data_IF_061932271409
#
_entry.id   IF_061932271409
#
_cell.length_a   1.000
_cell.length_b   1.000
_cell.length_c   1.000
_cell.angle_alpha   90.00
_cell.angle_beta   90.00
_cell.angle_gamma   90.00
#
_symmetry.space_group_name_H-M   'P 1'
#
loop_
_entity.id
_entity.type
_entity.pdbx_description
1 polymer ?
#
# COMPACT_ATOMS: atom_id res chain seq x y z
N UNK A 1 50.76 10.78 40.20
CA UNK A 1 50.38 10.38 38.67
C UNK A 1 49.25 9.62 38.45
N UNK A 2 47.86 10.01 38.60
CA UNK A 2 47.20 9.59 38.33
C UNK A 2 46.14 10.93 37.63
N UNK A 3 45.67 10.35 36.78
CA UNK A 3 44.41 11.28 36.08
C UNK A 3 42.84 11.76 36.35
N UNK A 4 42.42 12.76 36.53
CA UNK A 4 41.04 13.20 37.21
C UNK A 4 40.22 12.25 35.78
N UNK A 5 39.08 12.26 36.66
CA UNK A 5 37.89 11.48 36.16
C UNK A 5 37.03 12.39 34.67
N UNK A 6 36.59 12.06 33.86
CA UNK A 6 35.57 12.66 32.70
C UNK A 6 33.97 12.96 33.07
N UNK A 7 33.88 13.94 32.50
CA UNK A 7 32.88 14.87 33.19
C UNK A 7 31.45 13.77 32.11
N UNK A 8 30.25 13.49 32.80
CA UNK A 8 29.64 12.25 32.54
C UNK A 8 28.14 13.50 31.95
N UNK A 9 28.18 14.21 30.60
CA UNK A 9 27.29 14.82 29.98
C UNK A 9 27.72 15.11 28.31
N UNK A 10 28.41 13.96 27.64
CA UNK A 10 28.46 14.07 26.28
C UNK A 10 27.24 12.95 25.78
N UNK A 11 26.14 13.61 25.15
CA UNK A 11 25.10 12.80 24.59
C UNK A 11 24.79 13.89 23.04
N UNK A 12 25.24 12.83 22.25
CA UNK A 12 24.77 13.38 20.65
C UNK A 12 23.26 13.29 20.73
N UNK A 13 23.10 14.78 20.32
CA UNK A 13 21.23 15.12 19.77
C UNK A 13 21.04 14.20 18.70
N UNK A 14 19.93 13.65 18.84
CA UNK A 14 19.39 12.54 17.76
C UNK A 14 18.42 14.14 17.01
N UNK A 15 18.28 14.22 15.40
CA UNK A 15 17.38 15.20 14.85
C UNK A 15 16.24 14.70 15.15
N UNK A 16 15.58 16.00 15.48
CA UNK A 16 13.84 16.18 15.89
C UNK A 16 13.05 15.31 14.37
N UNK A 17 13.48 15.59 13.47
CA UNK A 17 12.86 15.61 12.06
C UNK A 17 12.65 14.10 11.76
N UNK A 18 13.16 13.16 12.55
CA UNK A 18 12.47 11.65 12.67
C UNK A 18 11.30 11.07 13.31
N UNK A 19 10.95 11.54 14.69
CA UNK A 19 10.13 11.45 15.53
C UNK A 19 8.83 11.71 14.69
N UNK A 20 8.53 13.41 14.14
CA UNK A 20 7.57 13.58 13.34
C UNK A 20 7.39 12.50 11.96
N UNK A 21 8.34 11.90 11.29
CA UNK A 21 7.84 10.47 10.38
C UNK A 21 7.28 9.90 11.23
N UNK A 22 7.64 9.26 12.27
CA UNK A 22 6.28 8.28 13.09
C UNK A 22 5.36 8.92 13.54
N UNK A 23 4.87 10.19 13.58
CA UNK A 23 3.81 11.07 13.57
C UNK A 23 2.86 10.74 12.56
N UNK A 24 3.68 10.76 10.98
CA UNK A 24 2.61 11.04 9.90
C UNK A 24 2.35 9.87 9.48
N UNK A 25 2.36 8.58 10.21
CA UNK A 25 1.81 7.24 9.88
C UNK A 25 1.32 6.58 11.05
N UNK A 26 1.65 7.23 12.41
CA UNK A 26 1.08 6.85 13.11
C UNK A 26 -0.44 8.05 13.20
N UNK A 27 -1.31 7.86 11.98
CA UNK A 27 -2.56 8.53 11.93
C UNK A 27 -3.19 9.01 13.03
N UNK A 28 -3.54 10.69 13.36
CA UNK A 28 -3.74 10.68 14.44
C UNK A 28 -4.59 10.32 16.27
N UNK A 29 -3.51 9.92 16.15
CA UNK A 29 -4.01 8.33 17.42
C UNK A 29 -4.58 8.77 18.69
N UNK A 30 -5.78 7.77 17.90
CA UNK A 30 -7.29 8.03 18.94
C UNK A 30 -8.10 8.92 19.11
N UNK A 31 -7.52 10.26 18.73
CA UNK A 31 -7.94 11.90 18.93
C UNK A 31 -8.88 12.35 18.35
N UNK A 32 -7.86 12.58 16.76
CA UNK A 32 -8.96 13.39 15.83
C UNK A 32 -9.92 12.53 14.83
N UNK A 33 -9.86 11.26 15.32
CA UNK A 33 -10.92 10.10 14.67
C UNK A 33 -12.19 10.40 15.47
N UNK A 34 -13.36 10.47 14.65
CA UNK A 34 -14.94 11.12 15.15
C UNK A 34 -15.13 9.48 16.14
N UNK A 35 -15.95 10.08 17.48
CA UNK A 35 -16.37 9.38 18.15
C UNK A 35 -16.91 7.23 17.83
N UNK A 36 -17.84 7.79 16.86
CA UNK A 36 -18.01 6.62 15.61
C UNK A 36 -17.90 5.80 15.02
N UNK A 37 -15.81 6.46 15.44
CA UNK A 37 -15.32 5.36 14.40
C UNK A 37 -14.60 4.71 14.83
N UNK A 38 -14.58 4.34 16.32
CA UNK A 38 -14.18 3.01 16.90
C UNK A 38 -15.61 2.01 17.11
N UNK A 39 -16.95 2.16 17.51
CA UNK A 39 -18.00 1.65 17.67
C UNK A 39 -18.41 0.08 16.69
N UNK A 40 -17.73 -0.02 15.72
CA UNK A 40 -16.91 -1.58 15.28
C UNK A 40 -16.61 -2.53 16.16
N UNK A 41 -17.41 -2.83 17.37
CA UNK A 41 -17.37 -4.19 18.09
C UNK A 41 -17.64 -5.40 17.01
N UNK A 42 -17.27 -6.53 17.12
CA UNK A 42 -17.16 -7.39 16.58
C UNK A 42 -18.59 -7.95 17.64
N UNK A 43 -19.71 -8.16 17.23
CA UNK A 43 -21.24 -8.50 17.23
C UNK A 43 -20.08 -9.94 17.09
N UNK A 44 -20.05 -11.09 17.78
CA UNK A 44 -20.30 -12.24 17.70
C UNK A 44 -21.76 -12.88 17.44
N UNK A 45 -22.87 -12.99 16.62
CA UNK A 45 -24.24 -13.41 17.00
C UNK A 45 -24.19 -14.82 17.62
N UNK A 46 -24.09 -15.14 19.22
CA UNK A 46 -24.58 -15.99 19.98
C UNK A 46 -25.61 -15.34 21.28
N UNK A 47 -26.51 -15.80 21.25
CA UNK A 47 -27.38 -15.43 22.38
C UNK A 47 -27.46 -16.17 23.78
N UNK A 48 -26.76 -14.84 24.14
CA UNK A 48 -27.46 -14.58 25.79
C UNK A 48 -27.30 -15.50 27.03
N UNK A 49 -26.95 -14.46 28.09
CA UNK A 49 -27.59 -14.70 29.61
C UNK A 49 -27.34 -13.15 30.16
N UNK A 50 -28.46 -13.20 31.46
CA UNK A 50 -28.20 -12.19 32.20
C UNK A 50 -27.55 -11.88 33.45
N UNK A 51 -27.01 -10.67 33.33
CA UNK A 51 -27.05 -9.89 35.11
C UNK A 51 -26.02 -8.30 35.48
N UNK A 52 -26.60 -7.89 35.06
CA UNK A 52 -26.76 -6.91 35.95
C UNK A 52 -25.27 -6.16 37.00
N UNK A 53 -25.33 -4.79 37.19
CA UNK A 53 -24.76 -3.81 37.95
C UNK A 53 -22.91 -3.91 38.36
N UNK A 54 -22.61 -2.24 38.39
CA UNK A 54 -22.27 -1.53 38.94
C UNK A 54 -22.42 0.10 38.91
N UNK A 55 -22.42 0.91 39.54
CA UNK A 55 -22.50 2.73 39.26
C UNK A 55 -21.23 3.47 40.21
N UNK A 56 -20.98 4.22 39.02
CA UNK A 56 -20.46 5.83 39.74
C UNK A 56 -18.72 6.17 40.05
N UNK A 57 -18.14 7.20 39.61
CA UNK A 57 -19.13 8.32 39.45
C UNK A 57 -17.88 10.04 40.04
N UNK A 58 -18.55 11.01 39.01
CA UNK A 58 -18.07 12.13 39.41
C UNK A 58 -16.40 12.06 39.92
N UNK A 59 -15.55 13.37 39.81
CA UNK A 59 -15.86 14.53 39.14
C UNK A 59 -14.69 15.96 39.29
N UNK A 60 -14.36 16.78 39.28
CA UNK A 60 -13.86 18.40 39.22
C UNK A 60 -12.19 18.07 38.95
N UNK A 61 -11.14 18.83 39.31
CA UNK A 61 -11.55 20.36 38.33
C UNK A 61 -10.42 21.60 38.67
N UNK A 62 -9.62 21.67 38.18
CA UNK A 62 -9.42 23.42 38.59
C UNK A 62 -8.26 24.03 37.52
N UNK A 63 -8.46 24.96 36.43
CA UNK A 63 -7.25 25.60 36.02
C UNK A 63 -7.39 27.17 36.32
N UNK A 64 -6.39 27.96 36.57
CA UNK A 64 -6.17 29.38 36.60
C UNK A 64 -4.73 29.69 36.44
N UNK A 65 -4.64 30.34 34.89
CA UNK A 65 -4.62 31.80 35.53
C UNK A 65 -3.14 32.34 35.34
N UNK A 66 -2.83 33.58 34.06
CA UNK A 66 -1.62 34.53 34.12
C UNK A 66 -1.70 35.66 35.06
N UNK A 67 -0.11 35.79 35.15
CA UNK A 67 -0.56 37.45 34.36
C UNK A 67 0.73 38.33 33.78
N UNK A 68 1.00 39.33 33.44
CA UNK A 68 1.76 40.00 32.57
C UNK A 68 2.52 40.49 32.95
N UNK A 69 3.62 41.28 31.86
CA UNK A 69 4.66 41.77 31.79
C UNK A 69 5.43 42.67 30.93
N UNK A 70 5.32 43.57 30.67
CA UNK A 70 5.97 44.73 29.39
C UNK A 70 7.37 44.73 29.94
N UNK A 71 8.39 45.18 28.51
CA UNK A 71 8.92 46.70 28.27
C UNK A 71 9.60 46.33 26.87
N UNK A 72 10.38 47.81 26.66
CA UNK A 72 10.33 48.70 25.27
C UNK A 72 11.54 48.46 24.42
N UNK A 73 11.84 49.48 23.71
CA UNK A 73 13.24 50.06 23.19
C UNK A 73 13.91 49.38 21.62
N UNK A 74 13.62 49.71 20.25
CA UNK A 74 14.50 50.78 19.35
C UNK A 74 15.64 49.77 18.99
N UNK A 75 15.92 49.78 17.55
CA UNK A 75 16.66 50.94 16.42
C UNK A 75 16.84 49.88 15.25
N UNK A 76 17.38 51.27 14.50
CA UNK A 76 17.16 51.38 13.03
C UNK A 76 18.88 50.86 12.62
N UNK A 77 18.28 50.64 11.04
CA UNK A 77 19.87 50.38 10.13
C UNK A 77 19.84 50.08 8.94
N UNK A 78 19.27 51.15 7.96
CA UNK A 78 19.87 50.88 6.48
C UNK A 78 21.19 50.99 6.06
N UNK A 79 22.37 50.36 4.82
CA UNK A 79 22.42 50.93 4.02
C UNK A 79 23.11 50.29 2.87
N UNK A 80 23.45 50.89 1.71
CA UNK A 80 23.82 49.97 0.55
C UNK A 80 24.86 49.62 -0.27
N UNK A 81 25.04 49.20 -0.98
CA UNK A 81 25.10 48.09 -2.38
C UNK A 81 27.09 48.13 -2.47
N UNK A 82 27.69 47.22 -3.25
CA UNK A 82 28.50 46.75 -3.76
C UNK A 82 29.56 47.62 -4.68
N UNK A 83 30.95 47.46 -4.88
CA UNK A 83 30.81 46.87 -6.06
C UNK A 83 32.59 45.96 -6.77
N UNK A 84 32.24 45.54 -7.89
CA UNK A 84 33.47 44.98 -8.34
C UNK A 84 34.64 45.28 -9.02
N UNK A 85 35.55 44.63 -9.66
CA UNK A 85 36.07 44.48 -10.81
C UNK A 85 35.67 43.18 -11.92
N UNK A 86 35.73 43.00 -12.86
CA UNK A 86 35.97 43.16 -14.40
C UNK A 86 37.01 42.28 -14.68
N UNK A 87 37.79 41.50 -15.73
CA UNK A 87 37.28 42.00 -16.90
C UNK A 87 37.57 40.92 -18.36
N UNK A 88 37.47 40.32 -19.12
CA UNK A 88 36.70 40.52 -20.63
C UNK A 88 37.17 40.00 -21.96
N UNK A 89 36.37 39.93 -22.60
CA UNK A 89 35.95 40.37 -23.33
C UNK A 89 35.79 39.93 -24.91
N UNK A 90 35.00 40.93 -26.32
CA UNK A 90 35.06 40.27 -27.65
C UNK A 90 34.15 39.37 -27.92
N UNK A 91 34.11 39.58 -29.54
CA UNK A 91 33.24 38.60 -30.32
C UNK A 91 33.35 37.61 -31.32
N UNK A 92 33.00 36.75 -32.19
CA UNK A 92 32.79 36.07 -33.17
C UNK A 92 31.43 35.24 -33.74
N UNK A 93 31.17 35.45 -35.09
CA UNK A 93 30.36 34.68 -35.57
C UNK A 93 30.41 33.44 -35.68
N UNK A 94 29.06 32.45 -35.79
CA UNK A 94 29.18 31.53 -37.43
C UNK A 94 29.40 30.22 -37.07
N UNK A 95 28.29 29.45 -36.66
CA UNK A 95 27.93 28.07 -37.80
C UNK A 95 28.05 26.96 -37.32
N UNK A 96 26.85 26.09 -36.99
CA UNK A 96 26.08 25.25 -36.78
C UNK A 96 26.93 24.18 -36.73
N UNK A 97 26.19 23.60 -35.13
CA UNK A 97 26.46 22.04 -35.10
C UNK A 97 24.51 21.49 -35.31
N UNK A 98 24.49 19.86 -35.10
CA UNK A 98 23.16 19.31 -34.99
C UNK A 98 23.26 19.00 -33.57
N UNK A 99 22.29 19.66 -32.41
CA UNK A 99 21.98 19.15 -31.39
C UNK A 99 20.74 17.63 -31.53
N UNK A 100 21.36 16.66 -31.63
CA UNK A 100 20.46 15.23 -31.62
C UNK A 100 20.05 14.87 -30.01
N UNK A 101 19.43 15.70 -29.78
CA UNK A 101 18.74 15.43 -27.68
C UNK A 101 18.47 13.98 -27.85
N UNK A 102 19.23 13.19 -27.38
CA UNK A 102 18.86 11.66 -26.94
C UNK A 102 18.83 11.99 -25.57
N UNK A 103 17.24 12.09 -25.27
CA UNK A 103 16.52 11.77 -23.70
C UNK A 103 17.79 11.29 -22.98
N UNK A 104 18.29 11.67 -22.10
CA UNK A 104 19.08 10.71 -21.01
C UNK A 104 18.43 9.86 -20.58
N UNK A 105 18.55 8.40 -20.95
CA UNK A 105 18.22 6.94 -19.98
C UNK A 105 17.94 7.22 -18.50
N UNK A 106 16.64 7.23 -17.85
CA UNK A 106 16.23 7.15 -16.20
C UNK A 106 16.84 6.57 -15.54
N UNK A 107 18.11 6.99 -14.59
CA UNK A 107 18.61 6.22 -13.68
C UNK A 107 17.77 5.85 -12.73
N UNK A 108 18.42 4.30 -12.48
CA UNK A 108 17.11 3.24 -11.51
C UNK A 108 17.21 3.12 -10.25
N UNK A 109 18.09 3.90 -9.65
CA UNK A 109 17.99 4.94 -8.17
C UNK A 109 17.06 5.91 -7.69
N UNK A 110 16.34 6.51 -9.22
CA UNK A 110 15.93 7.85 -8.50
C UNK A 110 14.91 7.99 -8.11
N UNK A 111 14.87 8.45 -6.33
CA UNK A 111 13.57 8.46 -5.31
C UNK A 111 12.37 8.38 -5.27
N UNK A 112 11.56 7.38 -6.09
CA UNK A 112 10.63 7.52 -6.76
C UNK A 112 9.44 7.62 -5.53
N UNK A 113 9.36 6.93 -4.49
CA UNK A 113 8.71 7.55 -3.61
C UNK A 113 8.41 8.65 -2.72
N UNK A 114 9.08 9.73 -3.11
CA UNK A 114 9.43 11.07 -2.56
C UNK A 114 8.21 12.13 -2.33
N UNK A 115 7.09 11.80 -2.12
CA UNK A 115 5.90 12.39 -2.39
C UNK A 115 5.30 12.97 -3.80
N UNK A 116 4.09 14.22 -3.94
CA UNK A 116 3.37 14.51 -4.58
C UNK A 116 4.41 14.62 -6.07
N UNK A 117 3.54 14.02 -7.24
CA UNK A 117 4.62 14.78 -8.55
C UNK A 117 3.81 15.65 -9.00
N UNK A 118 4.39 16.55 -9.71
CA UNK A 118 4.01 17.21 -10.21
C UNK A 118 2.77 18.55 -9.37
N UNK A 119 3.53 18.76 -8.40
CA UNK A 119 2.09 19.55 -7.97
C UNK A 119 1.74 21.03 -8.76
N UNK A 120 2.82 21.21 -9.60
CA UNK A 120 2.53 23.01 -9.99
C UNK A 120 1.56 22.80 -11.27
N UNK A 121 1.50 21.39 -11.61
CA UNK A 121 0.36 20.71 -13.09
C UNK A 121 -1.24 21.43 -12.98
N UNK A 122 -1.60 21.52 -13.41
CA UNK A 122 -3.32 21.62 -13.53
C UNK A 122 -4.01 20.43 -14.92
N UNK A 123 -5.09 21.33 -14.93
CA UNK A 123 -5.53 20.56 -16.01
C UNK A 123 -5.47 21.51 -17.44
N UNK A 124 -5.01 22.19 -17.54
CA UNK A 124 -4.43 23.43 -18.41
C UNK A 124 -2.91 23.06 -19.03
N UNK A 125 -2.32 21.88 -18.02
CA UNK A 125 -1.04 22.06 -18.20
C UNK A 125 -0.80 20.93 -19.55
N UNK A 126 -0.07 21.74 -20.45
CA UNK A 126 0.19 20.45 -21.64
C UNK A 126 1.28 19.06 -21.20
N UNK A 127 1.97 19.25 -20.31
CA UNK A 127 2.85 18.17 -19.59
C UNK A 127 1.84 17.13 -19.02
N UNK A 128 0.90 17.30 -18.13
CA UNK A 128 -0.22 16.58 -17.75
C UNK A 128 -1.36 16.35 -19.16
N UNK A 129 -1.22 17.25 -19.74
CA UNK A 129 -2.25 16.51 -20.88
C UNK A 129 -1.56 15.41 -21.58
N UNK A 130 -0.79 15.69 -21.62
CA UNK A 130 0.21 14.41 -22.31
C UNK A 130 0.35 13.05 -21.79
N UNK A 131 0.16 12.80 -20.26
CA UNK A 131 0.07 11.65 -19.52
C UNK A 131 -0.92 10.40 -20.33
N UNK A 132 -0.09 9.27 -20.78
CA UNK A 132 -1.24 8.49 -21.02
C UNK A 132 -1.93 7.72 -20.07
N UNK A 133 -2.13 7.98 -18.80
CA UNK A 133 -2.84 7.38 -18.10
C UNK A 133 -2.63 7.84 -16.17
N UNK A 134 -4.09 8.95 -16.08
CA UNK A 134 -4.03 9.34 -14.28
C UNK A 134 -5.13 8.69 -13.79
N UNK A 135 -5.16 8.83 -12.67
CA UNK A 135 -6.06 8.42 -11.64
C UNK A 135 -6.50 9.21 -11.09
N UNK A 136 -7.74 9.07 -10.14
CA UNK A 136 -8.54 10.40 -9.58
C UNK A 136 -9.46 9.58 -8.47
N UNK A 137 -9.60 9.86 -6.87
CA UNK A 137 -9.93 9.72 -6.33
C UNK A 137 -11.23 11.24 -5.62
N UNK A 138 -12.75 11.27 -5.99
CA UNK A 138 -13.08 12.44 -6.01
C UNK A 138 -14.63 12.12 -4.79
N UNK A 139 -15.10 12.89 -3.93
CA UNK A 139 -16.04 12.20 -3.56
C UNK A 139 -17.55 12.69 -3.94
N UNK A 140 -18.69 11.77 -4.08
CA UNK A 140 -19.69 12.53 -4.60
C UNK A 140 -20.44 14.07 -4.94
N UNK A 141 -19.72 14.71 -3.68
CA UNK A 141 -19.67 16.02 -4.30
C UNK A 141 -18.79 16.67 -4.79
N UNK A 142 -17.79 16.59 -5.87
CA UNK A 142 -16.93 16.60 -6.74
C UNK A 142 -16.00 17.00 -6.10
N UNK A 143 -15.62 16.82 -4.99
CA UNK A 143 -14.55 17.00 -4.27
C UNK A 143 -13.50 16.46 -4.82
N UNK A 144 -12.02 17.10 -4.50
CA UNK A 144 -11.01 16.10 -5.11
C UNK A 144 -10.50 15.59 -3.61
N UNK A 145 -9.92 13.67 -3.76
CA UNK A 145 -9.62 13.38 -2.50
C UNK A 145 -7.78 12.38 -2.48
N UNK A 146 -7.55 12.29 -4.28
CA UNK A 146 -6.27 11.91 -4.66
C UNK A 146 -6.43 12.20 -6.02
N UNK A 147 -5.12 12.62 -6.54
CA UNK A 147 -5.02 12.45 -7.84
C UNK A 147 -3.39 12.18 -8.00
N UNK A 148 -3.65 11.30 -9.32
CA UNK A 148 -1.90 10.72 -10.13
C UNK A 148 -0.87 11.90 -10.25
N UNK A 149 -1.39 13.10 -10.60
CA UNK A 149 -0.32 13.83 -11.13
C UNK A 149 -1.08 15.29 -11.20
N UNK A 150 -0.23 16.53 -10.77
CA UNK A 150 -0.88 17.47 -10.86
C UNK A 150 -1.44 17.39 -9.20
N UNK A 151 -1.52 18.90 -8.61
CA UNK A 151 -2.83 19.27 -7.13
C UNK A 151 -4.05 18.95 -7.25
N UNK A 152 -4.34 18.87 -6.40
CA UNK A 152 -5.74 18.32 -6.09
C UNK A 152 -6.47 19.60 -6.08
N UNK A 153 -6.17 20.83 -5.46
CA UNK A 153 -7.15 21.77 -5.53
C UNK A 153 -7.16 22.61 -6.42
N UNK A 154 -6.14 22.57 -7.47
CA UNK A 154 -6.04 23.33 -8.84
C UNK A 154 -7.45 21.92 -9.83
N UNK A 155 -7.13 20.55 -9.41
CA UNK A 155 -8.04 20.07 -10.46
C UNK A 155 -9.28 19.88 -9.95
N UNK A 156 -9.41 20.44 -9.13
CA UNK A 156 -10.90 20.69 -8.30
C UNK A 156 -12.27 20.87 -9.42
N UNK A 157 -11.93 22.31 -10.30
CA UNK A 157 -12.77 22.25 -11.15
C UNK A 157 -12.98 20.83 -12.59
N UNK A 158 -11.94 20.34 -12.75
CA UNK A 158 -11.75 18.80 -13.33
C UNK A 158 -12.67 17.79 -12.48
N UNK A 159 -12.64 17.74 -11.12
CA UNK A 159 -13.14 16.77 -10.35
C UNK A 159 -14.55 17.11 -10.45
N UNK A 160 -15.32 17.97 -10.50
CA UNK A 160 -16.40 18.56 -10.43
C UNK A 160 -17.19 18.03 -11.57
N UNK A 161 -16.29 18.24 -13.16
CA UNK A 161 -16.98 17.93 -13.76
C UNK A 161 -16.90 16.77 -14.57
N UNK A 162 -15.89 15.48 -13.59
CA UNK A 162 -16.24 14.13 -13.47
C UNK A 162 -17.30 13.90 -12.45
N UNK A 163 -17.53 14.34 -11.55
CA UNK A 163 -19.11 14.24 -11.02
C UNK A 163 -19.81 14.92 -11.58
N UNK A 164 -20.37 15.51 -12.38
CA UNK A 164 -21.51 16.03 -13.51
C UNK A 164 -21.70 14.82 -14.40
N UNK A 165 -20.74 14.32 -14.72
CA UNK A 165 -20.94 13.24 -16.06
C UNK A 165 -21.60 11.80 -15.28
N UNK A 166 -21.27 11.55 -14.01
CA UNK A 166 -21.84 10.36 -13.32
C UNK A 166 -23.27 11.06 -12.47
N UNK A 167 -23.27 12.33 -12.37
CA UNK A 167 -24.68 12.43 -12.07
C UNK A 167 -25.65 12.55 -13.22
N UNK A 168 -25.20 12.68 -14.25
CA UNK A 168 -26.46 13.41 -15.21
C UNK A 168 -26.63 11.69 -15.46
N UNK A 169 -26.18 10.95 -15.76
CA UNK A 169 -26.54 9.26 -15.75
C UNK A 169 -27.32 8.66 -14.60
N UNK A 170 -26.60 9.16 -13.60
CA UNK A 170 -27.71 8.41 -12.85
C UNK A 170 -28.96 9.02 -12.15
N UNK A 171 -28.85 10.06 -12.72
CA UNK A 171 -30.11 10.97 -12.72
C UNK A 171 -31.36 10.48 -14.14
N UNK A 172 -30.15 9.65 -14.61
CA UNK A 172 -31.44 9.17 -15.92
C UNK A 172 -32.12 7.46 -15.60
N UNK A 173 -31.47 6.97 -14.08
CA UNK A 173 -31.34 5.73 -13.86
C UNK A 173 -30.70 4.06 -14.05
N UNK A 174 -29.60 4.70 -14.79
CA UNK A 174 -28.76 3.70 -15.32
C UNK A 174 -27.11 4.30 -14.25
N UNK A 175 -25.99 3.67 -14.30
CA UNK A 175 -24.68 3.32 -13.78
C UNK A 175 -23.77 3.81 -15.35
N UNK A 176 -23.13 4.97 -15.03
CA UNK A 176 -22.11 4.90 -15.96
C UNK A 176 -20.69 3.90 -15.81
N UNK A 177 -20.01 3.33 -16.58
CA UNK A 177 -19.46 2.04 -16.86
C UNK A 177 -17.52 2.85 -17.08
N UNK A 178 -17.92 3.26 -18.53
CA UNK A 178 -17.11 3.99 -19.04
C UNK A 178 -17.21 5.00 -20.33
N UNK A 179 -16.52 4.97 -20.53
CA UNK A 179 -16.19 6.48 -21.97
C UNK A 179 -15.22 6.66 -22.85
N UNK A 180 -15.38 6.38 -24.10
CA UNK A 180 -14.71 6.08 -25.21
C UNK A 180 -14.10 7.49 -26.03
N UNK A 181 -13.17 8.26 -26.19
CA UNK A 181 -12.87 9.32 -26.89
C UNK A 181 -11.53 9.20 -27.43
N UNK A 182 -12.16 8.75 -28.70
CA UNK A 182 -11.22 7.93 -29.68
C UNK A 182 -9.84 6.92 -29.18
N UNK A 183 -8.79 7.35 -28.96
CA UNK A 183 -7.59 6.57 -27.89
C UNK A 183 -8.11 6.65 -26.78
N UNK A 184 -8.79 7.58 -25.86
CA UNK A 184 -8.91 7.75 -24.47
C UNK A 184 -10.22 6.93 -24.21
N UNK A 185 -9.68 6.30 -22.89
CA UNK A 185 -10.85 5.10 -22.26
C UNK A 185 -11.09 6.34 -20.69
N UNK A 186 -11.99 6.51 -20.45
CA UNK A 186 -12.33 7.31 -19.23
C UNK A 186 -13.43 5.89 -18.45
N UNK A 187 -12.83 5.59 -17.54
CA UNK A 187 -13.06 4.60 -16.45
C UNK A 187 -14.03 4.48 -15.40
N UNK A 188 -15.34 4.63 -14.91
CA UNK A 188 -15.53 4.92 -13.42
C UNK A 188 -15.94 3.90 -12.77
N UNK A 189 -15.79 4.09 -11.68
CA UNK A 189 -16.03 3.25 -10.30
C UNK A 189 -16.20 3.90 -9.29
N UNK A 190 -18.08 4.17 -9.09
CA UNK A 190 -18.85 4.50 -8.20
C UNK A 190 -18.95 3.52 -6.63
N UNK A 191 -18.63 4.07 -5.90
CA UNK A 191 -18.23 3.22 -4.24
C UNK A 191 -18.74 3.93 -3.16
N UNK A 192 -20.42 4.07 -2.97
CA UNK A 192 -21.23 5.13 -2.54
C UNK A 192 -20.89 6.75 -1.90
N UNK A 193 -20.40 7.21 -1.21
CA UNK A 193 -19.39 8.54 -1.51
C UNK A 193 -18.44 8.66 -2.13
N UNK A 194 -17.73 7.81 -2.52
CA UNK A 194 -16.29 7.55 -3.08
C UNK A 194 -16.49 7.20 -4.35
N UNK A 195 -15.80 8.44 -5.05
CA UNK A 195 -15.94 7.71 -6.97
C UNK A 195 -14.64 8.04 -7.29
N UNK A 196 -14.06 6.42 -7.96
CA UNK A 196 -12.70 6.51 -8.36
C UNK A 196 -12.72 6.75 -10.17
N UNK A 197 -11.47 7.39 -10.49
CA UNK A 197 -11.77 7.57 -11.93
C UNK A 197 -10.52 7.31 -12.63
N UNK A 198 -10.21 6.72 -14.02
CA UNK A 198 -9.00 6.22 -14.85
C UNK A 198 -9.35 6.64 -16.21
N UNK A 199 -8.24 7.56 -16.14
CA UNK A 199 -8.95 8.09 -17.62
C UNK A 199 -7.13 7.59 -18.21
N UNK A 200 -7.86 6.75 -19.57
CA UNK A 200 -6.12 6.11 -19.87
C UNK A 200 -6.33 5.88 -21.65
N UNK A 201 -4.84 6.40 -22.24
CA UNK A 201 -4.85 5.84 -23.84
C UNK A 201 -3.60 4.73 -23.55
N UNK A 202 -3.33 4.30 -22.88
CA UNK A 202 -2.86 2.84 -22.54
C UNK A 202 -4.09 1.48 -23.09
N UNK A 203 -3.65 0.75 -24.00
CA UNK A 203 -4.47 -0.08 -24.95
C UNK A 203 -5.60 -1.02 -24.02
N UNK A 204 -5.33 -1.18 -22.70
CA UNK A 204 -5.96 -1.82 -21.64
C UNK A 204 -7.30 -2.21 -21.71
N UNK A 205 -7.82 -2.98 -21.07
CA UNK A 205 -9.40 -3.53 -21.34
C UNK A 205 -10.07 -2.32 -20.17
N UNK A 206 -11.25 -2.40 -20.56
CA UNK A 206 -12.21 -2.00 -19.34
C UNK A 206 -12.52 -2.71 -17.70
N UNK A 207 -11.91 -3.84 -17.98
CA UNK A 207 -11.89 -4.86 -16.91
C UNK A 207 -10.42 -4.85 -16.12
N UNK A 208 -9.27 -4.32 -16.90
CA UNK A 208 -8.07 -4.38 -16.39
C UNK A 208 -8.13 -2.88 -15.62
N UNK A 209 -8.44 -1.77 -16.37
CA UNK A 209 -8.51 -0.10 -15.88
C UNK A 209 -9.57 -0.69 -14.41
N UNK A 210 -10.65 -1.14 -14.66
CA UNK A 210 -11.81 -1.28 -13.41
C UNK A 210 -11.04 -2.14 -12.47
N UNK A 211 -10.00 -3.14 -12.48
CA UNK A 211 -9.81 -3.90 -11.31
C UNK A 211 -8.49 -3.18 -10.71
N UNK A 212 -7.70 -2.28 -11.20
CA UNK A 212 -6.77 -1.13 -11.10
C UNK A 212 -7.80 -0.17 -9.67
N UNK A 213 -8.93 0.54 -10.51
CA UNK A 213 -9.55 1.38 -9.80
C UNK A 213 -10.23 0.05 -8.66
N UNK A 214 -10.59 -0.96 -8.58
CA UNK A 214 -11.03 -1.69 -7.34
C UNK A 214 -10.00 -1.66 -6.44
N UNK A 215 -8.75 -2.34 -6.91
CA UNK A 215 -7.39 -2.44 -6.10
C UNK A 215 -7.21 -0.62 -5.08
N UNK A 216 -7.44 0.35 -6.03
CA UNK A 216 -7.14 1.53 -5.51
C UNK A 216 -8.37 1.74 -4.13
N UNK A 217 -9.36 1.70 -4.20
CA UNK A 217 -10.09 1.86 -3.48
C UNK A 217 -10.17 0.40 -2.07
N UNK A 218 -9.78 -0.64 -2.75
CA UNK A 218 -9.49 -1.02 -1.04
C UNK A 218 -8.13 -0.94 -0.68
N UNK A 219 -7.10 -0.07 -1.78
CA UNK A 219 -5.60 0.67 -0.50
C UNK A 219 -6.45 1.28 0.05
N UNK A 220 -7.22 2.23 -0.72
CA UNK A 220 -7.92 3.56 0.26
C UNK A 220 -8.76 2.76 2.15
N UNK A 221 -9.70 1.97 1.70
CA UNK A 221 -10.34 1.08 2.42
C UNK A 221 -9.16 0.62 3.52
N UNK A 222 -8.09 0.13 3.19
CA UNK A 222 -7.13 -0.40 4.20
C UNK A 222 -6.50 0.54 5.21
N UNK A 223 -6.23 1.98 4.47
CA UNK A 223 -5.89 2.90 5.55
C UNK A 223 -7.22 3.46 6.13
N UNK A 224 -8.32 3.50 5.18
CA UNK A 224 -9.27 4.26 6.75
C UNK A 224 -10.50 3.50 6.93
N UNK A 225 -10.68 2.12 6.54
CA UNK A 225 -12.24 1.40 6.58
C UNK A 225 -13.25 2.06 5.75
N UNK A 226 -14.37 0.88 5.62
CA UNK A 226 -15.27 1.73 4.68
C UNK A 226 -16.47 2.33 6.01
N UNK A 227 -16.14 2.48 7.17
CA UNK A 227 -16.89 3.10 8.19
C UNK A 227 -16.87 4.57 7.76
N UNK A 228 -15.74 5.25 6.87
CA UNK A 228 -15.64 6.42 6.53
C UNK A 228 -16.77 6.88 5.38
N UNK A 229 -18.02 6.25 5.06
CA UNK A 229 -19.17 6.06 4.03
C UNK A 229 -20.04 6.89 5.49
N UNK A 230 -20.27 6.44 6.77
CA UNK A 230 -20.79 7.32 7.71
C UNK A 230 -20.49 8.45 7.71
N UNK A 231 -18.91 9.26 7.88
CA UNK A 231 -19.01 10.51 7.84
C UNK A 231 -19.45 11.41 6.39
N UNK A 232 -19.72 11.03 5.30
CA UNK A 232 -20.09 11.94 4.31
C UNK A 232 -21.75 11.20 4.45
N UNK A 233 -22.73 10.62 4.95
CA UNK A 233 -23.67 10.42 5.78
C UNK A 233 -24.14 11.48 6.45
N UNK A 234 -23.44 11.60 7.44
CA UNK A 234 -23.40 12.71 8.72
C UNK A 234 -23.45 13.88 8.46
N UNK A 235 -21.83 14.17 7.39
CA UNK A 235 -21.75 15.22 6.96
C UNK A 235 -21.34 15.64 5.35
N UNK A 236 -22.14 15.90 4.16
CA UNK A 236 -21.58 15.98 2.97
C UNK A 236 -21.06 16.39 2.24
N UNK A 237 -20.45 17.36 3.11
CA UNK A 237 -19.04 18.39 3.14
C UNK A 237 -18.09 17.95 3.80
N UNK A 238 -17.87 16.82 4.47
CA UNK A 238 -16.69 16.03 4.75
C UNK A 238 -15.85 16.19 3.83
N UNK A 239 -14.42 16.38 4.72
CA UNK A 239 -13.06 16.70 3.90
C UNK A 239 -12.14 15.15 4.05
N UNK A 240 -12.48 14.02 2.96
CA UNK A 240 -11.88 12.58 3.15
C UNK A 240 -10.01 12.71 2.71
N UNK A 241 -9.80 14.37 2.40
CA UNK A 241 -8.36 14.49 2.05
C UNK A 241 -7.70 14.31 3.19
N UNK A 242 -7.80 15.54 3.86
CA UNK A 242 -7.37 15.32 5.10
C UNK A 242 -6.97 14.08 6.47
N UNK A 243 -7.67 12.56 6.34
CA UNK A 243 -7.34 11.52 6.79
C UNK A 243 -6.21 11.06 5.44
N UNK A 244 -6.13 11.35 4.50
CA UNK A 244 -4.78 10.56 3.52
C UNK A 244 -3.46 11.21 3.66
N UNK A 245 -3.31 11.84 4.20
CA UNK A 245 -2.09 13.01 4.38
C UNK A 245 -0.82 12.04 4.43
N UNK A 246 0.15 12.54 3.82
CA UNK A 246 1.02 11.49 3.91
C UNK A 246 1.50 9.86 2.79
N UNK A 247 -0.10 9.77 2.45
CA UNK A 247 -0.22 8.28 2.11
C UNK A 247 -0.20 8.45 0.71
N UNK A 248 0.63 9.78 -0.66
CA UNK A 248 0.88 9.46 -1.49
C UNK A 248 1.80 8.59 -2.32
N UNK A 249 2.56 8.15 -1.50
CA UNK A 249 3.64 7.15 -1.87
C UNK A 249 3.03 5.92 -1.64
N UNK A 250 1.91 5.43 -0.87
CA UNK A 250 0.96 3.98 -1.39
C UNK A 250 0.82 3.80 -2.38
N UNK A 251 -0.39 5.39 -2.82
CA UNK A 251 -0.96 4.75 -3.87
C UNK A 251 -0.14 5.21 -5.07
N UNK A 252 0.88 6.19 -5.24
CA UNK A 252 1.77 5.55 -6.00
C UNK A 252 2.62 4.70 -6.22
N UNK A 253 2.87 3.65 -5.08
CA UNK A 253 3.41 2.38 -4.91
C UNK A 253 2.90 1.46 -5.95
N UNK A 254 1.41 1.78 -5.41
CA UNK A 254 0.55 0.18 -6.05
C UNK A 254 0.17 0.95 -7.75
N UNK A 255 -0.02 2.09 -8.20
CA UNK A 255 -0.11 2.70 -9.45
C UNK A 255 0.99 1.77 -10.04
N UNK A 256 2.13 1.80 -9.49
CA UNK A 256 3.49 1.26 -10.48
C UNK A 256 3.39 -0.23 -10.12
N UNK A 257 2.83 -1.09 -9.56
CA UNK A 257 2.69 -2.40 -9.15
C UNK A 257 2.15 -2.92 -10.78
N UNK A 258 0.66 -1.92 -10.93
CA UNK A 258 0.09 -2.52 -12.22
C UNK A 258 0.59 -2.57 -13.30
N UNK A 259 1.93 -1.40 -13.72
CA UNK A 259 2.90 -2.15 -14.62
C UNK A 259 3.84 -3.07 -14.88
N UNK A 260 4.43 -3.84 -13.44
CA UNK A 260 4.89 -4.94 -13.91
C UNK A 260 4.55 -6.22 -12.71
N UNK A 261 3.80 -6.34 -11.50
CA UNK A 261 3.19 -6.89 -10.58
C UNK A 261 2.14 -7.57 -10.94
N UNK A 262 2.28 -9.23 -11.94
CA UNK A 262 0.82 -9.87 -12.15
C UNK A 262 0.06 -10.42 -10.95
N UNK A 263 0.30 -9.88 -10.00
CA UNK A 263 -0.74 -10.04 -9.10
C UNK A 263 -1.73 -9.50 -8.67
N UNK A 264 -1.68 -7.75 -9.13
CA UNK A 264 -2.78 -7.21 -9.30
C UNK A 264 -3.84 -7.28 -10.93
N UNK A 265 -3.46 -8.43 -11.46
CA UNK A 265 -4.36 -8.89 -12.26
C UNK A 265 -4.95 -10.33 -12.09
N UNK A 266 -3.86 -11.40 -11.43
CA UNK A 266 -4.37 -12.63 -11.12
C UNK A 266 -5.35 -12.82 -9.98
N UNK A 267 -5.42 -11.85 -9.35
CA UNK A 267 -5.36 -11.83 -7.83
C UNK A 267 -4.82 -13.20 -6.90
N UNK A 268 -3.74 -13.11 -6.97
CA UNK A 268 -2.79 -13.95 -6.08
C UNK A 268 -1.65 -13.36 -5.89
N UNK A 269 -1.14 -13.88 -4.93
CA UNK A 269 -0.11 -13.88 -4.40
C UNK A 269 1.38 -14.53 -4.83
N UNK A 270 2.61 -14.14 -5.00
CA UNK A 270 3.39 -15.17 -5.26
C UNK A 270 3.91 -15.51 -4.05
N UNK A 271 4.48 -16.47 -4.13
CA UNK A 271 5.20 -17.26 -3.32
C UNK A 271 6.74 -17.23 -3.22
N UNK A 272 7.28 -16.62 -2.04
CA UNK A 272 9.11 -16.81 -2.20
C UNK A 272 9.30 -18.37 -2.98
N UNK A 273 10.59 -18.78 -3.77
CA UNK A 273 10.80 -20.30 -3.86
C UNK A 273 11.65 -21.14 -3.35
N UNK A 274 11.02 -21.62 -2.00
CA UNK A 274 11.89 -22.15 -0.65
C UNK A 274 11.78 -24.09 -0.55
N UNK A 275 12.28 -24.44 -0.68
CA UNK A 275 12.48 -25.97 -0.44
C UNK A 275 11.04 -26.42 1.06
N UNK A 276 10.63 -27.70 0.56
CA UNK A 276 9.24 -27.96 1.44
C UNK A 276 9.56 -28.06 2.81
N UNK A 277 10.45 -28.22 3.03
CA UNK A 277 11.03 -28.56 4.51
C UNK A 277 11.24 -26.88 5.32
N UNK A 278 11.54 -26.07 4.60
CA UNK A 278 11.69 -24.38 5.68
C UNK A 278 10.53 -23.92 5.31
N UNK A 279 9.91 -24.27 3.95
CA UNK A 279 8.20 -23.56 3.97
C UNK A 279 7.58 -24.25 5.44
N UNK A 280 7.48 -25.60 5.62
CA UNK A 280 6.85 -26.04 7.01
C UNK A 280 8.01 -25.95 8.04
N UNK A 281 8.48 -25.49 8.27
CA UNK A 281 9.82 -24.86 9.44
C UNK A 281 8.60 -23.54 9.68
N UNK A 282 9.09 -22.76 8.85
CA UNK A 282 8.55 -21.52 8.79
C UNK A 282 6.52 -21.78 9.05
N UNK A 283 5.80 -22.31 8.89
CA UNK A 283 4.62 -22.17 8.94
C UNK A 283 4.89 -22.88 10.43
N UNK A 284 5.09 -23.89 11.03
CA UNK A 284 5.39 -24.39 12.50
C UNK A 284 5.52 -22.89 13.25
N UNK A 285 6.74 -22.29 13.55
CA UNK A 285 7.16 -20.98 14.08
C UNK A 285 6.17 -19.99 13.55
N UNK A 286 4.87 -19.92 12.92
CA UNK A 286 3.78 -18.92 12.70
C UNK A 286 2.49 -19.74 12.89
N UNK A 287 2.79 -21.16 13.29
CA UNK A 287 1.74 -22.03 13.95
C UNK A 287 1.61 -21.67 15.53
N UNK A 288 2.90 -21.81 16.24
CA UNK A 288 3.29 -21.67 17.48
C UNK A 288 2.14 -20.68 18.52
N UNK A 289 2.24 -19.88 17.36
CA UNK A 289 1.80 -18.07 18.40
C UNK A 289 0.46 -17.99 17.56
N UNK A 290 0.18 -18.82 16.80
CA UNK A 290 -1.82 -17.94 16.78
C UNK A 290 -3.01 -18.29 18.03
N UNK A 291 -2.57 -19.01 18.61
CA UNK A 291 -3.49 -19.30 19.84
C UNK A 291 -3.22 -17.85 20.77
N UNK A 292 -2.07 -17.07 20.92
CA UNK A 292 -1.89 -16.12 21.41
C UNK A 292 -2.75 -14.66 21.01
N UNK A 293 -3.88 -14.63 20.49
CA UNK A 293 -4.75 -13.85 20.44
C UNK A 293 -4.10 -13.16 18.76
N UNK A 294 -3.43 -13.78 17.79
CA UNK A 294 -3.41 -13.37 17.11
C UNK A 294 -3.90 -13.90 15.73
N UNK A 295 -4.86 -13.04 14.99
CA UNK A 295 -5.64 -13.58 13.84
C UNK A 295 -5.03 -14.03 12.81
N UNK A 296 -3.61 -13.19 12.30
CA UNK A 296 -3.37 -13.50 11.35
C UNK A 296 -1.70 -13.56 11.43
N UNK A 297 -0.83 -14.38 11.19
CA UNK A 297 0.29 -14.29 10.76
C UNK A 297 0.91 -14.19 9.13
N UNK A 298 1.66 -13.72 8.84
CA UNK A 298 2.56 -13.41 7.87
C UNK A 298 4.42 -13.41 7.62
N UNK A 299 4.74 -14.22 7.37
CA UNK A 299 6.25 -14.01 7.11
C UNK A 299 6.35 -14.15 5.79
N UNK A 300 6.68 -12.47 5.75
CA UNK A 300 7.07 -11.69 4.28
C UNK A 300 8.42 -11.77 3.55
N UNK A 301 8.76 -11.67 2.17
CA UNK A 301 9.47 -11.54 1.34
C UNK A 301 9.73 -10.50 0.59
N UNK A 302 9.02 -9.01 0.67
CA UNK A 302 9.26 -8.05 -0.23
C UNK A 302 7.86 -8.23 -0.28
N UNK A 303 7.35 -8.33 -1.80
CA UNK A 303 6.02 -8.93 -2.05
C UNK A 303 5.71 -10.29 -2.61
N UNK A 304 6.10 -11.26 -1.34
CA UNK A 304 5.98 -12.61 -1.84
C UNK A 304 6.16 -13.36 -0.42
N UNK A 305 5.31 -14.17 -0.51
CA UNK A 305 4.97 -15.23 0.78
C UNK A 305 5.89 -15.79 1.31
N UNK A 306 6.66 -15.95 2.39
CA UNK A 306 7.25 -17.08 3.05
C UNK A 306 6.13 -18.22 3.31
N UNK A 307 5.67 -17.69 4.13
CA UNK A 307 4.27 -18.41 5.05
C UNK A 307 3.48 -17.55 5.60
N UNK A 308 2.06 -17.99 5.54
CA UNK A 308 0.76 -17.18 6.49
C UNK A 308 0.19 -18.07 7.18
N UNK A 309 -0.53 -17.65 8.56
CA UNK A 309 -1.06 -18.43 9.13
C UNK A 309 -2.40 -17.62 9.45
N UNK A 310 -3.21 -18.34 9.63
CA UNK A 310 -4.66 -18.00 10.01
C UNK A 310 -5.18 -18.93 11.26
N UNK A 311 -5.68 -17.93 12.94
CA UNK A 311 -6.69 -18.39 13.62
C UNK A 311 -7.79 -19.17 13.25
N UNK A 312 -7.81 -20.58 13.77
CA UNK A 312 -9.07 -21.25 13.75
C UNK A 312 -9.20 -22.01 11.98
N UNK A 313 -7.77 -21.38 11.09
CA UNK A 313 -7.70 -21.97 9.85
C UNK A 313 -8.61 -20.63 8.91
N UNK A 314 -9.05 -19.71 9.16
CA UNK A 314 -9.34 -18.40 8.48
C UNK A 314 -8.34 -18.45 7.43
N UNK A 315 -8.58 -17.75 6.03
CA UNK A 315 -7.73 -17.53 5.14
C UNK A 315 -8.20 -16.10 4.54
N UNK A 316 -6.63 -15.64 4.70
CA UNK A 316 -6.44 -14.13 3.93
C UNK A 316 -6.51 -13.91 2.03
N UNK A 317 -6.91 -13.32 1.69
CA UNK A 317 -7.31 -12.93 0.53
C UNK A 317 -6.13 -12.03 -0.37
N UNK A 318 -6.32 -12.72 -1.25
CA UNK A 318 -4.77 -12.45 -1.64
C UNK A 318 -4.47 -10.84 -2.68
N UNK A 319 -5.89 -10.00 -2.76
CA UNK A 319 -6.05 -8.40 -2.84
C UNK A 319 -5.20 -8.07 -1.21
N UNK A 320 -5.95 -8.34 -0.24
CA UNK A 320 -5.39 -7.86 1.36
C UNK A 320 -4.40 -8.17 1.38
N UNK A 321 -3.35 -9.48 0.94
CA UNK A 321 -1.98 -9.59 1.30
C UNK A 321 -1.15 -8.79 0.54
N UNK A 322 -2.12 -8.65 -0.70
CA UNK A 322 -1.26 -7.27 -1.67
C UNK A 322 -1.15 -5.87 -1.19
N UNK A 323 -2.59 -5.52 -0.75
CA UNK A 323 -2.56 -4.25 -0.01
C UNK A 323 -1.79 -4.31 1.29
N UNK A 324 -1.88 -5.21 2.26
CA UNK A 324 -0.51 -4.75 3.09
C UNK A 324 0.60 -4.47 2.78
N UNK A 325 1.01 -5.47 1.96
CA UNK A 325 2.31 -5.99 1.69
C UNK A 325 2.99 -4.37 1.05
N UNK A 326 1.97 -3.65 0.00
CA UNK A 326 2.21 -2.65 -0.37
C UNK A 326 2.12 -1.01 0.17
N UNK A 327 1.31 -0.97 1.72
CA UNK A 327 0.96 -0.30 2.40
C UNK A 327 2.67 0.12 3.31
N UNK A 328 2.82 -1.71 4.14
CA UNK A 328 4.30 -1.91 4.76
C UNK A 328 5.33 -1.26 3.94
N UNK A 329 5.76 -1.87 2.01
CA UNK A 329 6.65 -1.30 1.89
C UNK A 329 7.06 -0.05 1.39
N UNK A 330 5.87 1.14 0.81
CA UNK A 330 5.56 2.47 0.48
C UNK A 330 6.09 3.33 1.72
N UNK A 331 6.70 2.57 2.51
CA UNK A 331 7.19 3.58 4.23
C UNK A 331 8.63 2.79 4.43
N UNK A 332 9.55 3.69 4.87
CA UNK A 332 10.92 3.56 5.72
C UNK A 332 10.39 3.56 6.71
N UNK A 333 9.45 3.76 7.62
CA UNK A 333 9.34 3.68 9.12
C UNK A 333 9.08 2.53 9.76
N UNK A 334 8.50 1.61 8.84
CA UNK A 334 8.44 0.14 9.21
C UNK A 334 9.82 -0.62 9.53
N UNK A 335 10.58 -0.45 8.56
CA UNK A 335 11.99 -1.08 8.72
C UNK A 335 13.21 -0.04 9.90
N UNK A 336 12.67 0.99 10.46
CA UNK A 336 13.34 1.54 11.33
C UNK A 336 13.14 1.14 12.39
N UNK A 337 12.09 0.60 12.90
CA UNK A 337 11.06 0.86 14.04
C UNK A 337 9.76 -0.25 14.36
N UNK A 338 10.25 -0.84 15.11
CA UNK A 338 8.68 -1.69 15.49
C UNK A 338 8.03 -1.05 15.76
N UNK A 339 6.50 -1.62 14.75
CA UNK A 339 5.47 -0.66 14.29
C UNK A 339 4.40 -1.43 14.91
N UNK A 340 3.28 -0.33 15.24
CA UNK A 340 1.93 -1.24 15.35
C UNK A 340 0.94 -0.24 15.39
N UNK A 341 -0.20 -0.51 13.96
CA UNK A 341 -0.51 0.24 13.32
C UNK A 341 -2.08 0.14 12.96
N UNK A 342 -3.01 0.71 13.36
CA UNK A 342 -4.46 0.45 12.73
C UNK A 342 -4.29 0.04 11.36
N UNK A 343 -5.11 -0.44 10.71
CA UNK A 343 -5.69 -1.24 9.62
C UNK A 343 -6.76 -1.71 9.28
N UNK A 344 -7.54 -1.93 8.35
CA UNK A 344 -8.68 -2.71 7.49
C UNK A 344 -8.21 -3.60 6.88
N UNK A 345 -8.44 -4.68 6.61
CA UNK A 345 -8.47 -5.55 5.75
C UNK A 345 -9.63 -6.01 4.46
N UNK A 346 -10.02 -5.29 3.67
CA UNK A 346 -11.36 -4.66 2.58
C UNK A 346 -12.08 -6.01 2.24
N UNK A 347 -10.90 -7.21 2.19
CA UNK A 347 -11.78 -8.55 1.83
C UNK A 347 -12.16 -9.72 2.75
N UNK A 348 -11.48 -9.59 4.19
CA UNK A 348 -11.62 -9.78 5.29
C UNK A 348 -12.72 -9.41 6.10
N UNK A 349 -12.92 -8.25 6.33
CA UNK A 349 -14.04 -7.24 7.56
C UNK A 349 -13.67 -5.70 6.71
N UNK A 350 -14.52 -5.20 5.71
CA UNK A 350 -14.40 -3.63 5.54
C UNK A 350 -14.62 -3.09 6.35
N UNK A 351 -15.22 -3.23 7.35
CA UNK A 351 -15.96 -2.01 8.27
C UNK A 351 -15.35 -2.40 9.91
N UNK A 352 -14.59 -2.98 9.70
CA UNK A 352 -13.58 -3.65 11.54
C UNK A 352 -12.31 -2.80 11.13
N UNK A 353 -11.95 -2.52 12.31
CA UNK A 353 -10.18 -2.09 12.25
C UNK A 353 -9.53 -3.36 12.51
N UNK A 354 -8.18 -3.69 12.46
CA UNK A 354 -7.46 -4.64 12.80
C UNK A 354 -5.50 -4.09 13.40
N UNK A 355 -4.99 -4.05 14.33
CA UNK A 355 -3.86 -3.78 14.31
C UNK A 355 -3.11 -4.74 14.00
N UNK A 356 -1.71 -3.62 13.40
CA UNK A 356 -0.88 -4.79 12.50
C UNK A 356 0.19 -4.56 13.08
N UNK A 357 0.85 -5.72 13.71
CA UNK A 357 2.48 -5.65 14.31
C UNK A 357 3.37 -5.78 13.45
N UNK A 358 4.09 -4.84 12.62
CA UNK A 358 5.05 -5.08 11.49
C UNK A 358 6.53 -5.10 12.31
N UNK A 359 7.51 -5.85 11.59
CA UNK A 359 9.16 -5.46 12.47
C UNK A 359 9.49 -6.47 11.21
N UNK A 360 10.98 -6.02 10.54
CA UNK A 360 11.90 -6.13 9.43
C UNK A 360 12.96 -7.08 10.56
N UNK A 361 13.64 -8.00 9.46
CA UNK A 361 14.62 -8.82 10.30
C UNK A 361 15.84 -8.75 9.87
N UNK A 362 15.62 -8.28 8.36
CA UNK A 362 16.60 -7.73 7.24
C UNK A 362 15.82 -6.50 6.28
N UNK A 363 16.72 -6.49 5.46
CA UNK A 363 15.97 -5.41 4.75
C UNK A 363 15.36 -5.96 3.54
N UNK A 364 14.70 -7.24 3.50
CA UNK A 364 13.53 -7.65 2.40
C UNK A 364 12.84 -8.81 3.51
N UNK A 365 13.17 -9.28 4.31
CA UNK A 365 12.04 -10.55 5.12
C UNK A 365 12.25 -9.43 6.29
N UNK A 366 10.73 -9.77 6.63
CA UNK A 366 9.39 -9.09 7.98
C UNK A 366 8.28 -10.15 8.10
N UNK A 367 8.24 -10.03 9.32
CA UNK A 367 6.80 -10.44 9.88
C UNK A 367 5.32 -9.14 9.83
N UNK A 368 4.49 -10.06 9.69
CA UNK A 368 3.33 -9.06 10.34
C UNK A 368 2.36 -9.79 11.08
N UNK A 369 2.01 -9.51 12.05
CA UNK A 369 1.20 -9.95 13.09
C UNK A 369 -0.14 -9.00 13.29
N UNK A 370 -1.26 -9.40 12.46
CA UNK A 370 -2.96 -9.01 13.14
C UNK A 370 -3.85 -9.62 13.67
N UNK A 371 -4.10 -8.84 14.34
CA UNK A 371 -5.05 -8.55 15.92
C UNK A 371 -6.36 -7.94 15.93
N UNK A 372 -7.57 -8.38 16.49
CA UNK A 372 -8.29 -7.58 16.81
C UNK A 372 -7.89 -6.48 17.92
N UNK A 373 -7.14 -6.76 19.13
CA UNK A 373 -6.83 -6.28 20.22
C UNK A 373 -5.84 -5.24 19.89
N UNK A 374 -6.37 -3.77 20.02
CA UNK A 374 -5.71 -2.75 20.45
C UNK A 374 -4.85 -2.42 21.57
N UNK A 375 -4.76 -3.20 22.42
CA UNK A 375 -3.79 -3.21 23.40
C UNK A 375 -2.66 -4.13 23.40
N UNK A 376 -2.52 -5.18 22.28
CA UNK A 376 -1.79 -6.29 22.31
C UNK A 376 -0.48 -6.20 21.87
N UNK A 377 0.03 -4.78 22.02
CA UNK A 377 1.36 -4.32 21.48
C UNK A 377 2.42 -5.12 21.98
N UNK A 378 2.55 -5.68 24.06
CA UNK A 378 4.06 -5.96 24.16
C UNK A 378 3.25 -7.69 23.91
N UNK A 379 2.17 -8.38 24.24
CA UNK A 379 2.07 -9.90 23.53
C UNK A 379 2.68 -10.39 22.43
N UNK A 380 2.35 -8.98 21.21
CA UNK A 380 2.79 -9.19 19.67
C UNK A 380 4.56 -9.10 19.81
N UNK A 381 5.10 -8.01 20.63
CA UNK A 381 6.60 -7.92 20.83
C UNK A 381 7.21 -9.24 21.43
N UNK A 382 6.66 -9.72 22.38
CA UNK A 382 7.57 -11.06 22.46
C UNK A 382 6.73 -12.29 21.68
N UNK A 383 5.67 -12.32 20.99
CA UNK A 383 5.71 -13.36 20.33
C UNK A 383 6.04 -13.17 18.75
N UNK A 384 6.81 -11.78 18.53
CA UNK A 384 7.82 -11.57 17.30
C UNK A 384 9.35 -12.43 17.76
N UNK A 385 9.52 -12.11 19.19
CA UNK A 385 10.61 -12.27 20.29
C UNK A 385 10.79 -14.10 20.00
N UNK A 386 9.50 -14.64 20.48
CA UNK A 386 9.59 -16.00 19.80
C UNK A 386 10.07 -16.39 18.19
N UNK A 387 9.12 -16.10 17.66
CA UNK A 387 9.52 -16.36 16.25
C UNK A 387 10.89 -15.93 15.30
N UNK A 388 11.56 -14.74 15.85
CA UNK A 388 12.86 -14.49 15.76
C UNK A 388 13.36 -15.60 16.35
N UNK A 389 13.47 -15.84 17.29
CA UNK A 389 14.69 -17.12 18.25
C UNK A 389 14.60 -18.20 16.99
N UNK A 390 12.90 -18.89 16.43
CA UNK A 390 12.72 -20.17 16.13
C UNK A 390 13.42 -20.26 14.71
N UNK A 391 13.08 -18.99 13.97
CA UNK A 391 13.52 -19.17 12.59
C UNK A 391 14.83 -18.94 12.22
N UNK A 392 15.52 -18.67 13.58
CA UNK A 392 16.97 -18.28 13.53
C UNK A 392 17.48 -20.10 13.72
N UNK A 393 17.07 -20.71 14.70
CA UNK A 393 17.52 -22.20 15.16
C UNK A 393 16.95 -23.13 14.10
N UNK A 394 15.90 -22.67 13.16
CA UNK A 394 15.83 -23.33 12.37
C UNK A 394 16.26 -23.01 10.40
N UNK A 395 17.22 -22.11 10.59
CA UNK A 395 17.76 -21.56 9.39
C UNK A 395 17.40 -21.27 8.91
N UNK A 396 15.73 -20.83 8.41
CA UNK A 396 14.90 -20.32 7.76
C UNK A 396 15.41 -18.98 7.55
N UNK A 397 15.87 -17.90 7.73
CA UNK A 397 16.71 -16.74 7.53
C UNK A 397 17.05 -17.32 6.16
N UNK A 398 18.36 -17.82 7.02
CA UNK A 398 19.49 -17.92 6.01
C UNK A 398 19.08 -18.57 4.74
N UNK A 399 18.09 -19.52 4.72
CA UNK A 399 17.70 -20.23 3.35
C UNK A 399 16.55 -18.80 2.79
N UNK A 400 16.13 -17.93 3.58
CA UNK A 400 15.09 -16.87 2.32
C UNK A 400 16.41 -15.93 1.72
N UNK A 401 17.18 -15.53 2.32
CA UNK A 401 18.80 -14.80 2.05
C UNK A 401 19.31 -15.62 0.75
N UNK A 402 19.42 -16.90 0.82
CA UNK A 402 19.91 -18.07 -0.34
C UNK A 402 18.85 -17.71 -1.69
N UNK A 403 17.41 -17.97 -1.11
CA UNK A 403 16.55 -17.40 -1.98
C UNK A 403 16.54 -16.27 -2.90
N UNK A 404 16.97 -15.33 -2.35
CA UNK A 404 17.01 -13.85 -3.00
C UNK A 404 18.01 -14.04 -3.99
N UNK A 405 19.30 -14.89 -3.61
CA UNK A 405 20.21 -14.90 -4.82
C UNK A 405 20.28 -15.39 -5.58
N UNK A 406 19.61 -16.74 -5.47
CA UNK A 406 19.38 -17.77 -6.18
C UNK A 406 17.79 -17.30 -7.54
N UNK A 407 18.50 -16.92 -8.36
CA UNK A 407 17.44 -16.62 -9.28
C UNK A 407 16.24 -17.44 -9.24
N UNK A 408 15.06 -16.36 -9.54
CA UNK A 408 13.42 -17.36 -9.28
C UNK A 408 13.51 -18.41 -10.50
N UNK A 409 12.67 -19.12 -10.51
CA UNK A 409 12.06 -19.72 -11.25
C UNK A 409 12.31 -18.99 -13.12
N UNK A 410 12.97 -19.60 -13.70
CA UNK A 410 13.03 -19.03 -15.55
C UNK A 410 11.71 -20.23 -16.41
N UNK A 411 11.28 -18.98 -17.10
CA UNK A 411 10.08 -20.16 -18.25
C UNK A 411 11.29 -21.03 -18.61
N UNK A 412 12.66 -21.44 -19.30
CA UNK A 412 13.14 -22.54 -19.24
C UNK A 412 13.18 -23.47 -17.87
N UNK A 413 12.83 -23.31 -16.82
CA UNK A 413 12.99 -24.33 -15.88
C UNK A 413 11.22 -24.48 -15.90
N UNK A 414 10.68 -24.53 -16.47
CA UNK A 414 8.89 -24.80 -16.64
C UNK A 414 8.72 -26.10 -17.30
N UNK A 415 8.35 -27.38 -16.82
CA UNK A 415 8.57 -28.34 -17.32
C UNK A 415 7.08 -28.40 -19.05
N UNK A 416 8.21 -28.06 -19.93
CA UNK A 416 7.48 -28.00 -21.33
C UNK A 416 7.11 -29.43 -21.60
N UNK A 417 5.25 -29.13 -21.78
CA UNK A 417 4.91 -30.80 -21.49
C UNK A 417 5.36 -31.05 -23.54
N UNK A 418 5.97 -32.27 -23.76
CA UNK A 418 6.35 -32.67 -24.61
C UNK A 418 5.42 -32.98 -25.85
N UNK A 419 3.76 -32.99 -25.28
CA UNK A 419 2.91 -33.31 -26.81
C UNK A 419 2.73 -31.95 -26.83
N UNK A 420 2.84 -30.48 -26.35
CA UNK A 420 2.48 -29.23 -27.37
C UNK A 420 2.99 -29.01 -28.55
N UNK A 421 4.20 -29.98 -28.56
CA UNK A 421 5.44 -29.24 -29.67
C UNK A 421 4.58 -30.57 -31.36
N UNK A 422 3.13 -31.10 -30.97
CA UNK A 422 2.51 -32.29 -32.19
C UNK A 422 1.65 -30.90 -32.39
N UNK A 423 1.44 -29.97 -32.66
CA UNK A 423 0.19 -29.33 -33.58
C UNK A 423 0.87 -28.29 -34.96
N UNK A 424 1.41 -29.35 -35.62
CA UNK A 424 2.07 -28.24 -36.81
C UNK A 424 2.22 -28.66 -38.54
N UNK A 425 1.47 -29.97 -38.39
CA UNK A 425 1.19 -30.58 -39.72
C UNK A 425 -0.25 -30.95 -39.88
N UNK A 426 -0.64 -30.35 -41.74
CA UNK A 426 -1.86 -30.60 -41.67
C UNK A 426 -2.49 -32.12 -41.74
N UNK A 427 -4.22 -32.16 -41.97
CA UNK A 427 -4.16 -33.75 -42.01
C UNK A 427 -4.64 -34.13 -43.57
N UNK A 428 -3.47 -34.91 -43.88
CA UNK A 428 -4.06 -36.21 -44.98
C UNK A 428 -5.15 -37.18 -44.76
N UNK A 429 -6.05 -37.56 -45.15
CA UNK A 429 -7.03 -37.98 -44.95
C UNK A 429 -6.40 -39.60 -44.71
N UNK A 430 -6.60 -40.31 -44.52
CA UNK A 430 -7.24 -42.32 -44.41
C UNK A 430 -8.11 -42.46 -43.34
N UNK A 431 -8.76 -43.46 -43.22
CA UNK A 431 -9.46 -43.93 -41.64
C UNK A 431 -8.94 -45.37 -41.90
N UNK A 432 -9.04 -44.94 -39.82
CA UNK A 432 -9.42 -46.75 -39.94
C UNK A 432 -10.40 -46.94 -38.31
N UNK A 433 -11.49 -47.98 -38.42
CA UNK A 433 -11.69 -47.79 -36.74
C UNK A 433 -11.09 -49.31 -36.77
N UNK A 434 -10.80 -49.69 -35.10
CA UNK A 434 -10.62 -50.55 -34.54
C UNK A 434 -10.35 -50.24 -32.70
N UNK A 435 -10.70 -51.38 -32.10
CA UNK A 435 -10.85 -50.63 -30.65
C UNK A 435 -10.31 -51.70 -29.98
N UNK A 436 -9.66 -51.38 -28.54
CA UNK A 436 -9.25 -52.14 -27.52
C UNK A 436 -8.88 -51.10 -26.42
N UNK A 437 -9.65 -51.67 -25.27
CA UNK A 437 -9.85 -51.45 -24.03
C UNK A 437 -8.64 -51.95 -23.03
N UNK A 438 -7.78 -51.42 -22.20
CA UNK A 438 -7.63 -52.20 -21.43
C UNK A 438 -6.46 -50.61 -19.91
N UNK A 439 -6.72 -51.32 -19.12
CA UNK A 439 -6.40 -50.25 -17.50
C UNK A 439 -4.81 -50.59 -17.53
N UNK A 440 -4.24 -49.72 -16.99
CA UNK A 440 -3.42 -49.61 -15.84
C UNK A 440 -3.40 -48.67 -14.83
N UNK A 441 -3.08 -48.87 -13.42
CA UNK A 441 -2.54 -48.20 -12.60
C UNK A 441 -1.22 -47.87 -12.75
N UNK A 442 -0.42 -46.56 -12.30
CA UNK A 442 1.02 -46.90 -12.88
C UNK A 442 0.90 -44.86 -11.43
N UNK A 443 1.01 -45.20 -10.06
CA UNK A 443 1.28 -43.77 -9.01
C UNK A 443 2.99 -43.37 -9.38
N UNK A 444 2.44 -42.09 -9.73
CA UNK A 444 3.85 -41.33 -9.79
C UNK A 444 3.36 -39.85 -8.95
N UNK A 445 5.07 -40.26 -7.92
CA UNK A 445 4.25 -38.85 -7.19
C UNK A 445 3.69 -37.26 -7.94
N UNK A 446 3.13 -36.66 -7.81
CA UNK A 446 3.08 -35.15 -8.48
C UNK A 446 3.24 -34.37 -7.08
N UNK A 447 4.32 -33.44 -7.31
CA UNK A 447 4.59 -32.45 -6.80
C UNK A 447 3.99 -31.53 -6.87
N UNK A 448 2.79 -31.22 -5.83
CA UNK A 448 1.55 -29.62 -6.45
C UNK A 448 2.55 -28.83 -6.06
N UNK A 449 3.09 -28.14 -7.35
CA UNK A 449 2.86 -26.28 -6.89
C UNK A 449 1.67 -26.05 -7.05
N UNK A 450 1.30 -25.60 -5.57
CA UNK A 450 -0.33 -24.39 -6.22
C UNK A 450 0.34 -23.26 -5.90
N UNK A 451 -0.28 -22.98 -7.00
CA UNK A 451 -0.43 -21.50 -7.38
C UNK A 451 -2.32 -21.39 -7.04
N UNK A 452 -2.43 -20.68 -5.53
CA UNK A 452 -4.01 -20.62 -5.27
C UNK A 452 -4.79 -19.76 -6.08
N UNK A 453 -5.31 -19.95 -7.32
CA UNK A 453 -6.23 -19.42 -7.78
C UNK A 453 -7.39 -18.91 -7.11
N UNK A 454 -7.37 -18.40 -6.56
CA UNK A 454 -9.57 -18.20 -6.13
C UNK A 454 -9.68 -17.92 -7.59
N UNK A 455 -10.65 -18.13 -7.97
CA UNK A 455 -11.95 -17.80 -9.25
C UNK A 455 -13.22 -17.67 -8.22
#
# INVERSE_FOLDING_TARGET
MDPPNPNPNDAPSLPAESAARLAALSLCGTRDLPPDFHTAEILDDDEGYLTSASRGGSSTSAWKEAPEGLHDDDKDGDDVSQPSPRSSGYAGERGSSLDDDADPDPDPDQDWARGKKHPHEDDASSSWRKRKKHFFILSNSGKPIYSRYGDEHKLAGFSATLQAIISFVENSGDHIKFVRAGKHQIVFLVKGPIYLVCISCTEESYEGLRGQLELMYGQLLLILTKSVNKCFEKNPRFDMATLLGGTDAVFLSLIHAFSWNPATFLHAYTCLPLAQSTRQAASAVLQDIADSGVLFALLMCEHKVISLVGAQKATLHPDDILLLANFILSSGSFRTSESFVPICLPRYNPMAYLHAYVHFFDEHTYVTLLTTRSDAFYDLKDSRAHIQNALLKSNVLIEVQRSLHENALRVEDLPTNPSSQSASHPPESSQDISSQSLSSEMAIGRTRWTMAFYI
#
